data_IF_940954322896
#
_entry.id   IF_940954322896
#
_cell.length_a   1.000
_cell.length_b   1.000
_cell.length_c   1.000
_cell.angle_alpha   90.00
_cell.angle_beta   90.00
_cell.angle_gamma   90.00
#
_symmetry.space_group_name_H-M   'P 1'
#
loop_
_entity.id
_entity.type
_entity.pdbx_description
1 polymer ?
#
# COMPACT_ATOMS: atom_id res chain seq x y z
N UNK A 1 47.97 -36.58 21.17
CA UNK A 1 47.02 -37.45 20.01
C UNK A 1 46.00 -37.89 19.82
N UNK A 2 44.88 -37.82 19.52
CA UNK A 2 44.30 -37.71 18.40
C UNK A 2 43.89 -36.10 17.68
N UNK A 3 43.68 -35.96 17.21
CA UNK A 3 42.86 -34.25 16.41
C UNK A 3 41.27 -34.39 16.65
N UNK A 4 40.43 -33.48 16.87
CA UNK A 4 39.52 -32.54 15.84
C UNK A 4 39.70 -32.88 15.00
N UNK A 5 39.67 -33.55 13.99
CA UNK A 5 39.65 -33.74 12.93
C UNK A 5 38.36 -33.95 12.22
N UNK A 6 37.37 -34.22 12.76
CA UNK A 6 35.69 -35.34 12.48
C UNK A 6 34.67 -34.16 12.54
N UNK A 7 34.57 -32.50 13.40
CA UNK A 7 33.74 -31.79 12.88
C UNK A 7 33.62 -31.08 11.25
N UNK A 8 33.39 -32.00 10.51
CA UNK A 8 33.94 -31.91 9.23
C UNK A 8 33.41 -30.32 8.34
N UNK A 9 33.09 -30.23 7.61
CA UNK A 9 33.42 -28.55 6.39
C UNK A 9 31.99 -28.44 5.72
N UNK A 10 31.05 -29.00 6.54
CA UNK A 10 29.02 -28.96 6.73
C UNK A 10 28.62 -27.39 6.61
N UNK A 11 29.68 -26.66 7.68
CA UNK A 11 28.72 -25.86 8.25
C UNK A 11 29.00 -24.67 6.86
N UNK A 12 30.07 -24.58 6.29
CA UNK A 12 30.70 -23.77 5.03
C UNK A 12 29.69 -23.65 4.00
N UNK A 13 28.60 -24.74 3.97
CA UNK A 13 27.92 -24.47 2.91
C UNK A 13 26.27 -23.53 3.22
N UNK A 14 26.46 -23.59 4.12
CA UNK A 14 25.17 -22.66 5.22
C UNK A 14 25.24 -21.42 4.45
N UNK A 15 26.71 -20.80 4.66
CA UNK A 15 27.02 -19.22 4.31
C UNK A 15 26.31 -18.98 2.75
N UNK A 16 26.33 -19.72 2.16
CA UNK A 16 25.96 -19.21 1.02
C UNK A 16 24.33 -18.88 0.81
N UNK A 17 23.78 -20.29 1.55
CA UNK A 17 21.93 -20.09 1.43
C UNK A 17 21.37 -19.07 2.96
N UNK A 18 22.12 -18.86 3.77
CA UNK A 18 22.35 -17.63 4.80
C UNK A 18 21.91 -16.47 4.20
N UNK A 19 23.01 -16.12 3.12
CA UNK A 19 23.35 -14.69 2.75
C UNK A 19 22.13 -15.27 1.30
N UNK A 20 21.50 -15.88 0.88
CA UNK A 20 20.01 -15.82 0.13
C UNK A 20 19.45 -15.76 0.65
N UNK A 21 18.89 -16.31 2.01
CA UNK A 21 17.80 -16.29 2.75
C UNK A 21 17.56 -14.73 3.63
N UNK A 22 19.02 -14.37 3.96
CA UNK A 22 19.15 -13.09 4.74
C UNK A 22 18.65 -12.03 3.44
N UNK A 23 19.48 -11.88 2.40
CA UNK A 23 18.96 -10.99 2.07
C UNK A 23 17.51 -10.56 1.06
N UNK A 24 17.41 -12.00 0.42
CA UNK A 24 15.96 -12.67 -0.08
C UNK A 24 14.79 -12.53 0.86
N UNK A 25 15.00 -13.19 1.82
CA UNK A 25 14.05 -13.51 2.81
C UNK A 25 13.79 -11.93 3.88
N UNK A 26 14.88 -11.08 3.55
CA UNK A 26 14.70 -9.26 4.29
C UNK A 26 13.88 -8.48 3.32
N UNK A 27 14.29 -8.76 2.21
CA UNK A 27 13.92 -8.40 1.01
C UNK A 27 12.08 -8.84 0.43
N UNK A 28 11.70 -10.08 1.27
CA UNK A 28 10.62 -10.74 0.85
C UNK A 28 9.57 -9.93 1.90
N UNK A 29 10.05 -10.05 3.32
CA UNK A 29 9.68 -9.59 4.42
C UNK A 29 9.10 -8.19 4.14
N UNK A 30 10.27 -7.33 3.95
CA UNK A 30 10.25 -5.85 3.95
C UNK A 30 9.07 -5.54 2.35
N UNK A 31 8.88 -6.21 1.62
CA UNK A 31 8.08 -5.91 0.23
C UNK A 31 6.65 -7.01 1.37
N UNK A 32 6.57 -7.64 1.48
CA UNK A 32 5.39 -8.17 2.46
C UNK A 32 4.46 -7.20 3.31
N UNK A 33 5.86 -6.65 4.09
CA UNK A 33 5.47 -5.78 5.23
C UNK A 33 4.88 -4.32 4.69
N UNK A 34 5.69 -3.91 3.68
CA UNK A 34 5.17 -2.63 2.57
C UNK A 34 3.97 -3.04 1.91
N UNK A 35 3.66 -4.10 1.06
CA UNK A 35 2.13 -4.80 0.37
C UNK A 35 1.49 -5.16 0.99
N UNK A 36 1.57 -5.09 2.38
CA UNK A 36 0.33 -5.35 3.83
C UNK A 36 0.06 -4.06 4.23
N UNK A 37 0.44 -2.78 4.00
CA UNK A 37 0.34 -1.20 3.96
C UNK A 37 -1.01 -1.50 3.18
N UNK A 38 -2.57 -1.81 3.60
CA UNK A 38 -3.46 -1.81 3.19
C UNK A 38 -3.97 -0.53 2.04
N UNK A 39 -2.78 0.01 0.80
CA UNK A 39 -3.03 0.69 0.01
C UNK A 39 -3.02 0.19 -1.70
N UNK A 40 -3.79 -0.83 -1.52
CA UNK A 40 -4.07 -1.30 -2.46
C UNK A 40 -5.85 -1.51 -2.73
N UNK A 41 -6.48 -0.79 -2.45
CA UNK A 41 -8.08 -0.79 -2.48
C UNK A 41 -8.14 -1.72 -3.55
N UNK A 42 -8.28 -2.61 -3.89
CA UNK A 42 -8.81 -3.03 -5.08
C UNK A 42 -9.57 -2.18 -5.82
N UNK A 43 -8.75 -1.45 -6.63
CA UNK A 43 -10.58 -0.46 -7.51
C UNK A 43 -11.09 -1.67 -8.28
N UNK A 44 -12.09 -2.22 -7.80
CA UNK A 44 -13.53 -2.35 -7.69
C UNK A 44 -13.61 -1.13 -8.42
N UNK A 45 -14.58 -0.98 -8.68
CA UNK A 45 -15.06 0.51 -9.48
C UNK A 45 -16.28 0.54 -8.86
N UNK A 46 -16.33 0.55 -7.35
CA UNK A 46 -17.02 0.84 -6.39
C UNK A 46 -17.29 2.51 -7.01
N UNK A 47 -18.57 2.81 -7.21
CA UNK A 47 -19.08 4.26 -7.34
C UNK A 47 -17.92 4.92 -6.16
N UNK A 48 -16.84 5.51 -6.44
CA UNK A 48 -16.21 6.83 -5.27
C UNK A 48 -17.24 7.26 -5.21
N UNK A 49 -17.50 8.12 -4.21
CA UNK A 49 -18.49 9.19 -3.74
C UNK A 49 -17.85 10.32 -4.61
N UNK A 50 -18.41 11.12 -5.55
CA UNK A 50 -17.52 12.25 -5.87
C UNK A 50 -17.09 13.29 -4.79
N UNK A 51 -17.84 13.28 -3.36
CA UNK A 51 -17.89 14.20 -2.22
C UNK A 51 -16.33 13.62 -1.77
N UNK A 52 -16.49 12.02 -1.62
CA UNK A 52 -15.14 11.74 -0.88
C UNK A 52 -13.67 12.07 -1.52
N UNK A 53 -13.90 12.27 -3.09
CA UNK A 53 -12.63 13.00 -3.56
C UNK A 53 -12.59 13.94 -3.43
N UNK A 54 -13.23 15.02 -3.14
CA UNK A 54 -13.07 16.37 -3.01
C UNK A 54 -12.83 16.72 -1.60
N UNK A 55 -12.84 15.67 -0.76
CA UNK A 55 -13.02 15.83 0.78
C UNK A 55 -10.98 15.85 0.69
N UNK A 56 -10.34 14.38 -0.16
CA UNK A 56 -9.31 13.72 0.34
C UNK A 56 -8.70 14.78 -0.77
N UNK A 57 -8.95 15.61 -1.70
CA UNK A 57 -8.36 17.12 -2.43
C UNK A 57 -7.92 18.20 -1.39
N UNK A 58 -8.85 18.28 -0.96
CA UNK A 58 -9.00 19.44 0.28
C UNK A 58 -8.06 19.24 1.44
N UNK A 59 -8.22 18.05 1.82
CA UNK A 59 -6.99 17.21 2.83
C UNK A 59 -5.42 17.51 2.31
N UNK A 60 -5.10 17.06 1.15
CA UNK A 60 -4.01 17.30 0.06
C UNK A 60 -3.67 19.05 0.53
N UNK A 61 -4.81 19.58 0.35
CA UNK A 61 -3.80 21.44 0.12
C UNK A 61 -4.27 21.42 -1.24
N UNK A 62 -5.02 20.45 -2.27
CA UNK A 62 -4.69 20.83 -3.73
C UNK A 62 -5.85 21.52 -4.26
N UNK A 63 -6.84 21.86 -3.70
CA UNK A 63 -7.97 23.15 -3.45
C UNK A 63 -8.12 23.44 -2.22
N UNK A 64 -8.53 25.03 -2.70
CA UNK A 64 -8.74 25.59 -1.79
C UNK A 64 -10.45 25.20 -1.35
N UNK A 65 -10.74 26.24 0.18
CA UNK A 65 -11.87 25.49 1.00
C UNK A 65 -12.90 26.39 -0.10
N UNK A 66 -13.13 27.63 -0.85
CA UNK A 66 -13.74 28.15 -1.97
C UNK A 66 -13.97 27.47 -3.30
N UNK A 67 -12.73 26.23 -3.29
CA UNK A 67 -13.42 25.72 -4.90
C UNK A 67 -13.75 24.60 -4.02
N UNK A 68 -13.50 23.38 -3.35
CA UNK A 68 -14.47 22.75 -2.05
C UNK A 68 -15.70 22.98 -2.33
N UNK A 69 -16.40 24.18 -1.60
CA UNK A 69 -17.47 24.36 -1.58
C UNK A 69 -18.47 24.38 -2.71
N UNK A 70 -17.77 24.89 -3.58
CA UNK A 70 -18.38 25.28 -5.21
C UNK A 70 -18.65 23.78 -5.15
N UNK A 71 -17.67 22.80 -5.26
CA UNK A 71 -17.68 21.29 -5.72
C UNK A 71 -19.07 20.60 -4.99
N UNK A 72 -18.96 20.99 -4.19
CA UNK A 72 -20.17 20.51 -2.98
C UNK A 72 -21.59 20.76 -3.58
N UNK A 73 -21.51 22.08 -3.59
CA UNK A 73 -22.33 23.31 -3.92
C UNK A 73 -23.41 22.62 -5.58
N UNK A 74 -22.66 22.36 -6.05
CA UNK A 74 -22.99 21.78 -7.90
C UNK A 74 -23.49 20.33 -7.86
N UNK A 75 -22.59 19.73 -6.82
CA UNK A 75 -22.96 18.29 -6.22
C UNK A 75 -24.41 18.44 -6.19
N UNK A 76 -24.45 18.71 -4.76
CA UNK A 76 -26.17 18.88 -4.11
C UNK A 76 -27.24 19.11 -5.14
N UNK A 77 -26.71 20.14 -5.91
CA UNK A 77 -28.27 20.70 -7.15
C UNK A 77 -28.20 19.70 -7.79
N UNK A 78 -27.33 18.86 -8.58
CA UNK A 78 -27.20 17.68 -9.56
C UNK A 78 -28.06 16.57 -8.87
N UNK A 79 -27.84 16.59 -7.50
CA UNK A 79 -28.80 15.44 -6.90
C UNK A 79 -29.80 15.59 -6.66
N UNK A 80 -30.51 16.51 -6.44
CA UNK A 80 -31.88 17.56 -6.01
C UNK A 80 -32.29 17.49 -7.62
N UNK A 81 -32.26 17.02 -8.28
CA UNK A 81 -32.41 17.70 -9.94
C UNK A 81 -32.30 15.92 -10.63
N UNK A 82 -32.06 14.91 -9.90
CA UNK A 82 -32.57 13.36 -10.51
C UNK A 82 -34.20 13.31 -10.59
N UNK A 83 -34.41 13.54 -11.77
CA UNK A 83 -36.25 13.49 -12.12
C UNK A 83 -36.50 11.79 -11.31
N UNK A 84 -37.88 11.99 -10.34
CA UNK A 84 -38.24 10.72 -10.46
C UNK A 84 -38.26 9.77 -11.28
N UNK A 85 -37.61 8.56 -11.92
CA UNK A 85 -38.00 7.79 -12.83
C UNK A 85 -39.27 7.08 -12.21
#
# INVERSE_FOLDING_TARGET
MMNPMMAGPHIWWLIPVVMMTGLGGFTAIILTRVAKRPDSPRISPTPTDPLEIARERYAQGLISQEEFDALVGRLVRTEDKKPPF
#
